data_IF_057966068661
#
_entry.id   IF_057966068661
#
_cell.length_a   1.000
_cell.length_b   1.000
_cell.length_c   1.000
_cell.angle_alpha   90.00
_cell.angle_beta   90.00
_cell.angle_gamma   90.00
#
_symmetry.space_group_name_H-M   'P 1'
#
loop_
_entity.id
_entity.type
_entity.pdbx_description
1 polymer ?
#
# COMPACT_ATOMS: atom_id res chain seq x y z
N UNK A 1 -2.94 -0.81 23.74
CA UNK A 1 -2.05 -0.91 22.77
C UNK A 1 -1.75 -0.91 21.61
N UNK A 2 -0.99 0.00 21.12
CA UNK A 2 -0.74 0.89 19.62
C UNK A 2 0.09 -0.06 18.69
N UNK A 3 -0.66 -0.33 17.73
CA UNK A 3 0.28 -0.98 16.36
C UNK A 3 0.15 0.28 15.27
N UNK A 4 1.49 0.35 14.77
CA UNK A 4 1.82 1.52 13.46
C UNK A 4 1.66 0.77 12.18
N UNK A 5 1.93 -0.55 12.39
CA UNK A 5 2.92 -1.31 11.23
C UNK A 5 2.24 -2.58 11.64
N UNK A 6 1.05 -3.41 10.30
CA UNK A 6 0.81 -4.56 10.61
C UNK A 6 1.02 -5.42 9.19
N UNK A 7 0.93 -6.42 8.98
CA UNK A 7 1.15 -7.18 7.68
C UNK A 7 0.01 -8.06 7.62
N UNK A 8 -1.16 -7.54 6.68
CA UNK A 8 -2.09 -8.83 6.19
C UNK A 8 -2.06 -9.17 4.99
N UNK A 9 -2.77 -10.47 4.60
CA UNK A 9 -2.59 -10.99 3.51
C UNK A 9 -4.03 -10.55 2.62
N UNK A 10 -4.54 -10.05 1.58
CA UNK A 10 -5.35 -9.52 1.34
C UNK A 10 -5.93 -10.86 0.23
N UNK A 11 -7.34 -11.08 -0.61
CA UNK A 11 -7.59 -11.71 -1.63
C UNK A 11 -8.34 -11.26 -2.32
N UNK A 12 -8.83 -10.84 -3.21
CA UNK A 12 -10.14 -10.51 -4.15
C UNK A 12 -10.53 -12.03 -4.49
N UNK A 13 -11.98 -11.74 -4.87
CA UNK A 13 -13.05 -13.11 -5.60
C UNK A 13 -12.56 -13.45 -6.64
N UNK A 14 -12.64 -15.05 -6.89
CA UNK A 14 -12.52 -14.94 -7.93
C UNK A 14 -13.96 -15.08 -9.20
N UNK A 15 -13.93 -14.32 -10.18
CA UNK A 15 -14.81 -15.11 -11.16
C UNK A 15 -15.45 -15.75 -11.35
N UNK A 16 -16.87 -16.40 -11.58
CA UNK A 16 -17.72 -17.21 -11.53
C UNK A 16 -17.50 -17.84 -12.57
N UNK A 17 -17.33 -19.47 -13.03
CA UNK A 17 -17.01 -19.81 -14.55
C UNK A 17 -18.68 -19.99 -15.10
N UNK A 18 -18.33 -19.36 -16.43
CA UNK A 18 -19.59 -19.57 -17.51
C UNK A 18 -20.05 -20.92 -17.43
N UNK A 19 -20.94 -21.18 -18.16
CA UNK A 19 -22.11 -22.06 -18.03
C UNK A 19 -22.31 -22.95 -19.44
N UNK A 20 -22.26 -23.89 -19.32
CA UNK A 20 -22.75 -24.70 -20.59
C UNK A 20 -24.35 -25.54 -20.73
N UNK A 21 -25.00 -24.74 -21.15
CA UNK A 21 -26.16 -24.94 -21.37
C UNK A 21 -27.53 -24.97 -22.80
N UNK A 22 -27.72 -25.89 -22.99
CA UNK A 22 -29.31 -26.33 -24.10
C UNK A 22 -30.33 -25.80 -24.12
N UNK A 23 -31.01 -24.94 -24.85
CA UNK A 23 -32.57 -24.84 -24.61
C UNK A 23 -33.55 -25.99 -24.53
N UNK A 24 -34.41 -26.62 -23.67
CA UNK A 24 -34.74 -27.54 -23.85
C UNK A 24 -36.68 -27.44 -23.41
N UNK A 25 -37.38 -27.54 -24.14
CA UNK A 25 -39.00 -27.36 -24.33
C UNK A 25 -39.41 -28.36 -24.70
N UNK A 26 -40.94 -28.50 -24.35
CA UNK A 26 -41.82 -29.28 -25.06
C UNK A 26 -42.10 -29.32 -26.73
N UNK A 27 -41.79 -29.97 -27.69
CA UNK A 27 -41.64 -29.67 -29.37
C UNK A 27 -40.57 -29.15 -29.82
N UNK A 28 -39.63 -28.62 -28.74
CA UNK A 28 -38.08 -28.38 -29.35
C UNK A 28 -37.11 -29.02 -29.11
N UNK A 29 -36.92 -29.94 -29.90
CA UNK A 29 -35.83 -31.02 -29.43
C UNK A 29 -34.40 -30.52 -29.74
N UNK A 30 -34.36 -29.47 -30.47
CA UNK A 30 -32.44 -29.24 -30.88
C UNK A 30 -32.94 -27.59 -30.47
N UNK A 31 -33.08 -27.12 -29.26
CA UNK A 31 -32.81 -25.69 -29.01
C UNK A 31 -31.09 -25.46 -28.36
N UNK A 32 -31.17 -23.96 -28.86
CA UNK A 32 -30.12 -23.19 -28.69
C UNK A 32 -28.91 -23.47 -27.50
N UNK A 33 -27.74 -22.32 -27.77
CA UNK A 33 -27.59 -22.52 -26.03
C UNK A 33 -27.61 -21.53 -25.36
N UNK A 34 -27.91 -21.45 -24.25
CA UNK A 34 -28.34 -20.73 -23.23
C UNK A 34 -27.61 -21.06 -21.54
N UNK A 35 -26.45 -21.50 -21.85
CA UNK A 35 -25.66 -21.06 -20.64
C UNK A 35 -25.34 -19.78 -20.63
N UNK A 36 -25.31 -19.40 -19.28
CA UNK A 36 -25.21 -17.68 -18.88
C UNK A 36 -23.74 -17.83 -18.16
N UNK A 37 -23.66 -16.27 -17.98
CA UNK A 37 -22.17 -15.81 -17.85
C UNK A 37 -21.77 -16.24 -16.09
N UNK A 38 -20.89 -16.36 -15.78
CA UNK A 38 -20.58 -16.54 -14.70
C UNK A 38 -20.68 -14.89 -13.65
N UNK A 39 -20.67 -14.80 -12.68
CA UNK A 39 -20.57 -13.71 -11.72
C UNK A 39 -19.15 -12.72 -11.37
N UNK A 40 -18.96 -11.82 -11.57
CA UNK A 40 -17.49 -11.20 -11.18
C UNK A 40 -17.56 -11.37 -9.89
N UNK A 41 -16.30 -11.81 -9.14
CA UNK A 41 -15.61 -11.55 -7.77
C UNK A 41 -15.80 -10.59 -7.45
N UNK A 42 -15.95 -10.54 -5.79
CA UNK A 42 -16.04 -9.24 -5.25
C UNK A 42 -14.20 -8.47 -4.90
N UNK A 43 -14.11 -7.03 -5.20
CA UNK A 43 -12.94 -6.18 -4.82
C UNK A 43 -13.25 -6.37 -3.23
N UNK A 44 -11.77 -6.18 -3.35
CA UNK A 44 -10.74 -5.57 -1.97
C UNK A 44 -10.70 -3.92 -1.68
N UNK A 45 -10.99 -3.72 -0.72
CA UNK A 45 -11.27 -1.63 -0.53
C UNK A 45 -10.77 -1.30 0.55
N UNK A 46 -10.44 -0.69 0.59
CA UNK A 46 -9.66 0.19 2.04
C UNK A 46 -10.97 1.40 1.98
N UNK A 47 -10.89 1.50 3.33
CA UNK A 47 -11.93 2.92 3.46
C UNK A 47 -11.44 3.55 4.87
N UNK A 48 -11.35 4.95 4.90
CA UNK A 48 -10.55 5.41 6.15
C UNK A 48 -11.83 5.54 7.31
N UNK A 49 -11.75 4.73 8.54
CA UNK A 49 -12.81 5.33 9.63
C UNK A 49 -11.81 6.31 10.38
N UNK A 50 -12.72 7.33 10.28
CA UNK A 50 -11.99 8.66 11.74
C UNK A 50 -12.03 8.08 12.79
N UNK A 51 -12.65 7.28 12.95
CA UNK A 51 -12.81 6.32 14.90
C UNK A 51 -11.93 5.32 14.86
N UNK A 52 -10.85 5.52 13.72
CA UNK A 52 -9.57 4.16 13.99
C UNK A 52 -7.95 5.04 14.44
N UNK A 53 -7.83 5.19 15.59
CA UNK A 53 -6.14 5.93 15.72
C UNK A 53 -5.32 4.21 15.21
N UNK A 54 -5.19 3.12 15.36
CA UNK A 54 -4.37 2.32 15.39
C UNK A 54 -4.58 1.29 14.41
N UNK A 55 -3.49 0.75 13.95
CA UNK A 55 -3.78 -0.94 13.31
C UNK A 55 -4.05 -1.83 13.97
N UNK A 56 -4.10 -2.17 15.49
CA UNK A 56 -4.23 -3.28 16.63
C UNK A 56 -4.52 -4.39 16.13
N UNK A 57 -6.11 -3.60 15.20
CA UNK A 57 -6.94 -4.82 14.91
C UNK A 57 -6.49 -5.84 14.23
N UNK A 58 -5.67 -4.98 13.34
CA UNK A 58 -5.02 -6.72 12.33
C UNK A 58 -3.86 -7.22 12.53
N UNK A 59 -3.33 -7.10 14.11
CA UNK A 59 -2.58 -8.01 14.93
C UNK A 59 -3.02 -9.52 14.97
N UNK A 60 -4.49 -9.55 14.99
CA UNK A 60 -5.35 -10.88 15.05
C UNK A 60 -5.77 -11.31 14.31
N UNK A 61 -6.49 -10.20 13.22
CA UNK A 61 -7.02 -10.75 11.95
C UNK A 61 -5.42 -10.22 11.27
N UNK A 62 -5.70 -10.76 10.07
CA UNK A 62 -4.65 -10.71 9.12
C UNK A 62 -5.26 -11.29 7.62
N UNK A 63 -6.41 -12.17 7.85
CA UNK A 63 -6.55 -12.61 6.27
C UNK A 63 -7.63 -11.80 6.20
N UNK A 64 -7.99 -11.06 4.92
CA UNK A 64 -9.27 -10.54 4.20
C UNK A 64 -9.44 -11.39 3.00
N UNK A 65 -10.48 -11.74 2.89
CA UNK A 65 -10.82 -12.50 1.29
C UNK A 65 -12.17 -11.91 1.03
N UNK A 66 -11.74 -11.34 -0.23
CA UNK A 66 -13.52 -11.11 -0.85
C UNK A 66 -14.08 -12.28 -1.35
N UNK A 67 -15.75 -12.37 -1.89
CA UNK A 67 -16.76 -13.15 -1.97
C UNK A 67 -16.20 -13.14 -3.57
N UNK A 68 -16.17 -14.95 -3.58
CA UNK A 68 -16.31 -15.73 -5.37
C UNK A 68 -17.71 -14.72 -6.09
N UNK A 69 -17.48 -14.85 -7.23
CA UNK A 69 -18.72 -15.02 -8.09
C UNK A 69 -19.30 -16.29 -8.05
N UNK A 70 -20.28 -16.38 -8.34
CA UNK A 70 -20.91 -17.44 -8.51
C UNK A 70 -21.20 -18.36 -10.34
N UNK A 71 -20.79 -19.05 -10.20
CA UNK A 71 -21.22 -20.08 -11.74
C UNK A 71 -22.68 -19.37 -12.23
N UNK A 72 -22.26 -19.32 -13.65
CA UNK A 72 -23.72 -19.30 -14.77
C UNK A 72 -24.11 -20.27 -14.22
N UNK A 73 -25.78 -20.09 -14.99
CA UNK A 73 -26.91 -20.78 -14.54
C UNK A 73 -27.73 -20.94 -16.42
N UNK A 74 -28.48 -22.28 -16.53
CA UNK A 74 -29.16 -22.29 -17.39
C UNK A 74 -30.19 -21.23 -17.68
N UNK A 75 -31.21 -21.43 -18.79
CA UNK A 75 -32.20 -20.04 -19.24
C UNK A 75 -31.29 -18.85 -19.43
N UNK A 76 -30.10 -18.53 -19.92
CA UNK A 76 -29.18 -17.04 -20.03
C UNK A 76 -29.00 -16.44 -18.15
N UNK A 77 -29.14 -17.45 -17.52
CA UNK A 77 -28.61 -16.75 -16.13
C UNK A 77 -27.12 -16.81 -15.80
N UNK A 78 -27.33 -15.42 -15.54
CA UNK A 78 -25.88 -14.82 -14.70
C UNK A 78 -25.46 -15.28 -13.53
N UNK A 79 -24.58 -15.72 -13.27
CA UNK A 79 -24.54 -15.97 -11.67
C UNK A 79 -23.95 -14.88 -10.91
N UNK A 80 -24.77 -14.74 -9.80
CA UNK A 80 -24.23 -14.03 -8.70
C UNK A 80 -22.72 -13.57 -8.69
N UNK A 81 -22.50 -11.82 -8.28
CA UNK A 81 -21.32 -11.84 -8.24
C UNK A 81 -20.71 -11.70 -6.68
N UNK A 82 -19.61 -11.78 -6.29
CA UNK A 82 -18.99 -11.78 -5.21
C UNK A 82 -19.15 -10.65 -4.48
N UNK A 83 -19.72 -10.55 -2.72
CA UNK A 83 -18.84 -9.68 -2.05
C UNK A 83 -17.72 -8.61 -1.72
N UNK A 84 -17.74 -7.76 -2.41
CA UNK A 84 -16.73 -6.89 -2.08
C UNK A 84 -16.16 -6.65 -0.58
N UNK A 85 -15.15 -6.70 0.18
CA UNK A 85 -14.73 -6.69 1.80
C UNK A 85 -13.90 -5.82 1.23
N UNK A 86 -14.83 -4.79 2.32
CA UNK A 86 -14.28 -3.48 3.05
C UNK A 86 -13.36 -3.39 4.50
N UNK A 87 -12.06 -2.98 4.49
CA UNK A 87 -11.48 -2.67 5.06
C UNK A 87 -10.96 -1.61 6.07
N UNK A 88 -11.60 -1.37 6.87
CA UNK A 88 -11.59 -0.20 7.27
C UNK A 88 -9.72 0.44 8.30
N UNK A 89 -9.22 1.46 7.88
CA UNK A 89 -8.25 1.84 7.92
C UNK A 89 -8.13 3.21 8.59
N UNK A 90 -6.31 3.46 10.02
CA UNK A 90 -6.89 4.98 10.49
C UNK A 90 -6.50 6.01 8.94
N UNK A 91 -6.85 7.21 9.28
CA UNK A 91 -6.51 7.93 8.67
C UNK A 91 -4.74 8.22 8.28
N UNK A 92 -4.24 8.43 6.79
CA UNK A 92 -2.51 8.12 6.96
C UNK A 92 -2.15 7.16 7.04
N UNK A 93 -2.97 5.93 6.70
CA UNK A 93 -2.07 4.70 6.70
C UNK A 93 -1.60 4.37 5.45
N UNK A 94 -0.28 4.20 4.95
CA UNK A 94 0.13 3.70 3.74
C UNK A 94 -0.09 2.05 3.12
N UNK A 95 -0.48 2.09 2.57
CA UNK A 95 -0.47 0.91 2.18
C UNK A 95 0.61 0.36 1.34
N UNK A 96 1.72 -0.95 1.39
CA UNK A 96 2.85 -1.38 0.72
C UNK A 96 2.69 -2.91 -0.03
N UNK A 97 3.39 -2.83 -0.99
CA UNK A 97 3.69 -4.33 -1.33
C UNK A 97 4.65 -5.24 -0.67
N UNK A 98 4.32 -5.88 0.16
CA UNK A 98 5.28 -6.71 1.14
C UNK A 98 6.51 -7.21 0.49
N UNK A 99 6.29 -7.51 -0.82
CA UNK A 99 7.53 -8.28 -1.10
C UNK A 99 8.47 -7.17 -2.09
N UNK A 100 8.32 -6.22 -2.53
CA UNK A 100 9.01 -4.70 -3.26
C UNK A 100 9.38 -3.73 -2.20
N UNK A 101 8.45 -3.46 -0.91
CA UNK A 101 8.39 -2.40 -0.17
C UNK A 101 7.37 -1.03 -0.98
N UNK A 102 7.15 -1.09 -2.33
CA UNK A 102 6.74 -0.30 -3.35
C UNK A 102 5.18 0.41 -2.34
N UNK A 103 4.70 1.82 -2.77
CA UNK A 103 3.44 2.10 -2.40
C UNK A 103 2.24 1.95 -3.31
N UNK A 104 1.60 1.18 -2.27
CA UNK A 104 0.18 0.76 -3.22
C UNK A 104 -0.85 2.30 -3.21
N UNK A 105 -0.80 2.22 -2.33
CA UNK A 105 -1.90 3.66 -2.20
C UNK A 105 -1.41 4.17 -0.76
N UNK A 106 -2.00 5.29 -0.32
CA UNK A 106 -1.73 6.25 0.40
C UNK A 106 -2.86 7.02 1.03
N UNK A 107 -3.34 6.00 2.18
CA UNK A 107 -4.83 6.92 2.48
C UNK A 107 -4.73 8.21 3.74
N UNK A 108 -4.74 9.63 2.84
CA UNK A 108 -4.38 10.62 3.47
C UNK A 108 -4.72 11.27 2.44
N UNK A 109 -4.97 12.67 3.28
CA UNK A 109 -5.50 13.93 2.36
C UNK A 109 -6.36 13.88 1.30
N UNK A 110 -7.97 12.69 1.91
CA UNK A 110 -8.97 13.40 1.18
C UNK A 110 -8.94 12.18 0.31
N UNK A 111 -8.11 11.03 0.60
CA UNK A 111 -8.17 10.06 -0.36
C UNK A 111 -8.74 8.68 0.52
N UNK A 112 -10.06 9.12 1.03
CA UNK A 112 -10.99 8.05 2.12
C UNK A 112 -11.09 6.70 1.61
N UNK A 113 -11.27 6.76 0.07
CA UNK A 113 -11.36 5.19 -0.18
C UNK A 113 -10.35 4.81 -1.37
N UNK A 114 -9.79 3.48 -1.26
CA UNK A 114 -9.66 3.00 -2.60
C UNK A 114 -9.68 1.12 -3.12
N UNK A 115 -10.12 1.16 -3.98
CA UNK A 115 -9.59 -0.21 -4.15
C UNK A 115 -8.40 -1.07 -5.05
N UNK A 116 -7.75 -1.88 -3.80
CA UNK A 116 -6.88 -2.04 -3.87
C UNK A 116 -6.46 -3.75 -4.95
N UNK A 117 -7.70 -4.34 -4.95
CA UNK A 117 -7.44 -5.83 -5.19
C UNK A 117 -8.45 -5.62 -6.22
N UNK A 118 -9.33 -5.42 -7.96
CA UNK A 118 -10.47 -6.31 -8.44
C UNK A 118 -10.79 -7.48 -8.25
N UNK A 119 -11.90 -7.83 -7.97
CA UNK A 119 -12.42 -9.05 -8.34
C UNK A 119 -12.19 -9.69 -10.02
N UNK A 120 -12.12 -11.07 -9.84
CA UNK A 120 -11.91 -11.39 -11.04
C UNK A 120 -13.18 -11.17 -11.94
N UNK A 121 -13.47 -11.66 -13.60
CA UNK A 121 -14.54 -11.06 -14.30
C UNK A 121 -15.27 -12.47 -14.32
N UNK A 122 -16.38 -12.65 -14.46
CA UNK A 122 -16.87 -13.93 -14.56
C UNK A 122 -16.84 -14.33 -15.83
N UNK A 123 -16.94 -15.68 -16.25
CA UNK A 123 -16.46 -16.74 -17.45
C UNK A 123 -17.45 -16.25 -18.47
N UNK A 124 -17.46 -16.29 -19.79
CA UNK A 124 -18.58 -16.03 -20.48
C UNK A 124 -18.99 -17.39 -20.74
N UNK A 125 -20.91 -17.77 -20.73
CA UNK A 125 -21.34 -19.05 -21.12
C UNK A 125 -21.74 -19.28 -22.55
N UNK A 126 -21.99 -20.23 -22.74
CA UNK A 126 -21.98 -21.11 -23.88
C UNK A 126 -22.68 -19.92 -24.82
N UNK A 127 -23.71 -19.23 -24.11
CA UNK A 127 -24.56 -18.83 -25.31
C UNK A 127 -23.70 -17.46 -25.89
N UNK A 128 -22.78 -17.47 -25.38
CA UNK A 128 -21.62 -15.96 -26.10
C UNK A 128 -21.20 -16.62 -27.61
N UNK A 129 -20.54 -17.83 -27.74
CA UNK A 129 -20.05 -18.48 -28.56
C UNK A 129 -20.86 -18.81 -29.81
N UNK A 130 -21.89 -18.81 -29.51
CA UNK A 130 -22.87 -19.42 -30.74
C UNK A 130 -22.41 -18.43 -32.03
N UNK A 131 -22.45 -19.05 -33.04
CA UNK A 131 -21.90 -18.30 -34.45
C UNK A 131 -22.62 -19.33 -35.66
N UNK A 132 -23.13 -18.50 -37.07
CA UNK A 132 -23.52 -19.21 -37.94
C UNK A 132 -23.31 -20.58 -38.77
N UNK A 133 -21.69 -21.09 -38.17
CA UNK A 133 -20.57 -21.51 -38.30
C UNK A 133 -20.90 -23.31 -37.05
N UNK A 134 -20.98 -22.24 -35.99
CA UNK A 134 -21.14 -22.74 -34.64
C UNK A 134 -21.98 -22.98 -34.23
N UNK A 135 -23.30 -23.49 -33.96
CA UNK A 135 -24.99 -23.25 -33.45
C UNK A 135 -25.33 -23.82 -32.24
N UNK A 136 -24.27 -24.79 -32.11
CA UNK A 136 -24.59 -25.82 -30.58
C UNK A 136 -23.12 -25.83 -29.95
N UNK A 137 -22.83 -24.47 -29.52
CA UNK A 137 -20.75 -24.81 -28.52
C UNK A 137 -20.92 -25.10 -27.15
N UNK A 138 -20.22 -25.93 -27.20
CA UNK A 138 -20.11 -27.56 -25.60
C UNK A 138 -19.29 -26.92 -24.83
N UNK A 139 -18.53 -25.23 -24.82
CA UNK A 139 -18.03 -24.72 -24.55
C UNK A 139 -18.13 -23.56 -23.17
N UNK A 140 -17.58 -23.17 -22.31
CA UNK A 140 -18.05 -21.88 -21.40
C UNK A 140 -16.41 -21.31 -21.32
N UNK A 141 -16.12 -20.13 -20.49
CA UNK A 141 -14.96 -19.76 -20.58
C UNK A 141 -15.00 -20.14 -18.69
N UNK A 142 -14.00 -20.12 -18.77
CA UNK A 142 -13.57 -20.08 -16.62
C UNK A 142 -13.98 -18.95 -16.43
N UNK A 143 -13.80 -18.60 -14.65
CA UNK A 143 -14.35 -17.35 -14.60
C UNK A 143 -12.69 -17.04 -14.37
N UNK A 144 -12.42 -15.28 -14.38
CA UNK A 144 -10.61 -15.27 -13.91
C UNK A 144 -10.21 -15.07 -12.75
N UNK A 145 -9.05 -15.99 -12.69
CA UNK A 145 -8.89 -16.34 -10.39
C UNK A 145 -9.19 -15.63 -9.80
N UNK A 146 -8.73 -15.17 -8.68
CA UNK A 146 -8.52 -14.19 -7.58
C UNK A 146 -7.51 -13.99 -7.55
N UNK A 147 -6.77 -12.73 -7.00
CA UNK A 147 -5.53 -12.46 -6.99
C UNK A 147 -5.52 -12.12 -5.41
N UNK A 148 -4.36 -12.65 -5.20
CA UNK A 148 -4.06 -12.75 -4.06
C UNK A 148 -2.63 -12.08 -3.66
N UNK A 149 -2.39 -10.99 -2.58
CA UNK A 149 -1.29 -10.19 -2.29
C UNK A 149 -1.25 -9.89 -0.22
N UNK A 150 0.00 -10.32 -0.10
CA UNK A 150 0.65 -9.93 0.87
C UNK A 150 0.99 -8.07 1.13
N UNK A 151 0.22 -7.53 1.63
CA UNK A 151 0.55 -5.96 2.18
C UNK A 151 1.03 -5.52 3.37
N UNK A 152 1.80 -4.53 3.22
CA UNK A 152 2.07 -3.96 4.59
C UNK A 152 1.58 -2.57 4.92
N UNK A 153 0.41 -2.63 5.91
CA UNK A 153 -0.31 -1.62 6.68
C UNK A 153 0.99 -0.68 7.16
N UNK A 154 1.33 0.71 7.30
CA UNK A 154 2.36 1.65 7.98
C UNK A 154 1.14 2.37 8.01
N UNK A 155 0.83 3.20 9.61
CA UNK A 155 0.30 4.00 9.76
C UNK A 155 1.26 5.27 9.88
N UNK A 156 1.47 6.71 9.05
CA UNK A 156 1.85 7.70 9.13
C UNK A 156 1.97 8.51 10.45
N UNK A 157 2.80 8.62 11.39
CA UNK A 157 2.66 9.50 12.36
C UNK A 157 2.42 10.81 11.80
N UNK A 158 1.15 11.00 12.63
CA UNK A 158 0.65 12.39 12.01
C UNK A 158 0.40 13.33 13.30
N UNK A 159 2.05 13.77 13.16
CA UNK A 159 1.65 14.71 14.21
C UNK A 159 2.00 15.92 13.33
N UNK A 160 1.22 17.45 13.44
CA UNK A 160 1.24 18.47 13.11
C UNK A 160 2.81 18.88 13.49
N UNK A 161 3.19 18.82 14.27
CA UNK A 161 4.01 19.56 15.52
C UNK A 161 5.09 18.50 16.16
N UNK A 162 6.90 18.62 15.54
CA UNK A 162 7.47 17.60 16.14
C UNK A 162 8.37 18.80 17.23
N UNK A 163 7.96 18.06 18.54
CA UNK A 163 9.38 18.94 19.42
C UNK A 163 10.45 18.43 19.31
N UNK A 164 11.51 19.53 19.48
CA UNK A 164 13.02 18.94 19.31
C UNK A 164 13.70 20.14 20.55
N UNK A 165 14.93 19.38 20.86
CA UNK A 165 15.38 20.18 22.00
C UNK A 165 16.21 19.44 22.65
N UNK A 166 17.35 20.01 23.59
CA UNK A 166 18.40 19.12 24.15
C UNK A 166 17.52 18.18 25.57
N UNK A 167 18.15 17.37 26.00
CA UNK A 167 17.70 16.83 27.41
C UNK A 167 17.81 17.66 28.10
N UNK A 168 16.31 17.61 29.39
CA UNK A 168 16.09 18.56 30.19
C UNK A 168 15.64 20.08 30.01
N UNK A 169 15.66 20.21 28.51
CA UNK A 169 15.07 21.34 27.99
C UNK A 169 13.58 22.06 28.31
N UNK A 170 12.60 20.79 28.74
CA UNK A 170 11.13 20.98 29.21
C UNK A 170 10.65 20.35 28.44
N UNK A 171 10.47 19.79 27.61
CA UNK A 171 9.85 19.54 26.62
C UNK A 171 8.70 18.07 26.77
N UNK A 172 9.05 17.57 27.70
CA UNK A 172 7.59 16.39 28.52
C UNK A 172 7.15 17.68 29.41
N UNK A 173 7.59 18.59 29.92
CA UNK A 173 7.14 19.61 31.04
C UNK A 173 5.74 20.16 29.74
N UNK A 174 6.21 20.74 28.71
CA UNK A 174 5.55 21.66 27.99
C UNK A 174 4.55 20.81 27.05
N UNK A 175 4.73 19.25 26.71
CA UNK A 175 3.77 18.31 26.47
C UNK A 175 2.30 17.96 27.58
N UNK A 176 2.84 17.70 28.58
CA UNK A 176 1.70 17.35 29.12
C UNK A 176 1.26 18.63 29.92
N UNK A 177 1.39 20.01 29.48
CA UNK A 177 0.61 20.82 29.95
C UNK A 177 -0.06 21.37 29.31
N UNK A 178 0.68 21.04 28.06
CA UNK A 178 -0.58 21.56 26.45
C UNK A 178 -1.70 20.77 26.12
N UNK A 179 -1.76 19.86 26.21
CA UNK A 179 -2.65 18.73 26.17
C UNK A 179 -3.55 18.57 27.20
N UNK A 180 -4.57 18.33 26.91
CA UNK A 180 -5.94 17.84 27.53
C UNK A 180 -6.18 16.28 28.24
N UNK A 181 -5.27 15.21 27.53
CA UNK A 181 -5.45 14.02 27.89
C UNK A 181 -3.54 13.76 28.30
N UNK A 182 -3.67 12.58 29.13
CA UNK A 182 -2.39 12.19 29.61
C UNK A 182 -1.61 11.58 28.36
N UNK A 183 -0.51 11.93 28.03
CA UNK A 183 0.34 11.72 26.24
C UNK A 183 0.12 10.39 26.35
N UNK A 184 0.00 9.52 25.47
CA UNK A 184 -0.33 8.28 25.27
C UNK A 184 1.02 8.19 24.17
N UNK A 185 1.61 7.09 25.12
CA UNK A 185 2.51 6.29 25.09
C UNK A 185 2.05 4.92 23.78
N UNK A 186 3.47 5.65 22.47
CA UNK A 186 3.07 4.93 21.64
C UNK A 186 4.17 3.93 21.68
N UNK A 187 3.99 3.10 21.47
CA UNK A 187 4.35 1.88 21.45
C UNK A 187 5.25 0.96 20.26
N UNK A 188 6.05 1.64 19.66
CA UNK A 188 7.11 1.58 18.07
C UNK A 188 7.24 0.40 18.51
N UNK A 189 7.48 -0.79 17.75
CA UNK A 189 8.20 -2.20 18.22
C UNK A 189 9.74 -1.54 17.31
N UNK A 190 10.03 -0.83 16.59
CA UNK A 190 11.26 -0.28 16.09
C UNK A 190 11.70 0.90 16.69
N UNK A 191 11.46 1.77 17.85
CA UNK A 191 11.72 3.02 18.41
C UNK A 191 12.46 1.92 19.79
N UNK A 192 13.86 2.13 20.30
CA UNK A 192 14.21 1.87 21.86
C UNK A 192 13.51 2.68 22.45
N UNK A 193 13.37 4.35 22.25
CA UNK A 193 12.33 5.27 23.08
C UNK A 193 11.12 5.42 22.34
N UNK A 194 10.12 5.05 23.23
CA UNK A 194 8.85 5.55 23.31
C UNK A 194 8.51 7.24 22.76
N UNK A 195 7.52 7.87 21.11
CA UNK A 195 7.82 9.18 21.54
C UNK A 195 5.78 9.55 22.39
N UNK A 196 6.10 10.25 23.04
CA UNK A 196 4.61 11.16 23.56
C UNK A 196 4.18 11.82 22.49
N UNK A 197 2.70 11.57 22.36
CA UNK A 197 2.05 12.36 21.23
C UNK A 197 1.07 12.75 22.42
N UNK A 198 0.93 14.13 22.18
CA UNK A 198 -0.27 15.22 22.80
C UNK A 198 -1.52 15.76 21.87
N UNK A 199 -2.33 16.11 22.37
CA UNK A 199 -3.20 16.76 21.43
C UNK A 199 -3.64 17.88 22.44
N UNK A 200 -3.41 19.04 21.44
CA UNK A 200 -4.00 20.24 22.04
C UNK A 200 -4.92 20.77 21.24
N UNK A 201 -6.29 21.21 22.50
CA UNK A 201 -7.60 21.24 21.76
C UNK A 201 -7.90 22.39 22.56
N UNK A 202 -8.27 23.84 21.41
CA UNK A 202 -8.50 24.81 21.72
C UNK A 202 -10.31 24.80 22.08
N UNK A 203 -10.85 24.03 22.45
CA UNK A 203 -12.30 23.96 22.71
C UNK A 203 -13.47 24.11 21.68
N UNK A 204 -12.70 24.44 20.76
CA UNK A 204 -14.22 25.35 19.95
C UNK A 204 -13.55 23.87 18.42
N UNK A 205 -13.44 22.88 18.78
CA UNK A 205 -13.72 22.18 18.17
C UNK A 205 -11.92 22.03 16.55
N UNK A 206 -11.18 22.81 16.99
CA UNK A 206 -9.85 23.45 16.53
C UNK A 206 -8.82 23.09 17.46
N UNK A 207 -7.59 21.93 16.64
CA UNK A 207 -6.63 21.98 17.37
C UNK A 207 -5.28 21.15 17.10
N UNK A 208 -4.31 21.04 17.17
CA UNK A 208 -3.65 20.05 16.37
C UNK A 208 -2.80 18.65 17.60
N UNK A 209 -1.88 17.82 16.72
CA UNK A 209 -1.08 17.21 17.20
C UNK A 209 0.37 17.07 17.96
N UNK A 210 1.05 17.32 18.63
CA UNK A 210 2.07 17.74 18.80
C UNK A 210 3.05 16.16 19.35
N UNK A 211 4.55 15.86 19.30
CA UNK A 211 4.90 15.20 19.18
C UNK A 211 6.11 15.01 19.92
N UNK A 212 6.54 14.29 20.98
CA UNK A 212 7.97 14.46 21.67
C UNK A 212 8.75 13.52 21.20
N UNK A 213 9.65 13.68 20.68
CA UNK A 213 10.26 13.77 19.96
C UNK A 213 12.50 13.28 20.49
N UNK A 214 12.07 12.16 21.40
CA UNK A 214 13.32 11.81 22.48
C UNK A 214 14.29 11.21 21.31
N UNK A 215 15.53 11.73 21.69
CA UNK A 215 16.84 11.19 20.74
C UNK A 215 17.66 11.75 19.96
N UNK A 216 16.96 13.30 19.61
CA UNK A 216 18.49 14.19 19.02
C UNK A 216 19.31 14.48 20.29
N UNK A 217 20.44 13.48 20.10
CA UNK A 217 21.37 13.93 21.34
C UNK A 217 22.65 14.54 20.36
N UNK A 218 23.45 14.84 21.15
CA UNK A 218 24.81 15.26 20.32
C UNK A 218 25.69 13.92 20.66
N UNK A 219 25.87 13.59 19.04
CA UNK A 219 26.61 12.19 18.23
C UNK A 219 25.19 11.23 17.25
N UNK A 220 24.18 11.41 17.34
CA UNK A 220 23.49 10.31 17.06
C UNK A 220 23.60 10.09 15.58
N UNK A 221 24.55 11.06 14.85
CA UNK A 221 24.61 11.09 13.58
C UNK A 221 25.60 9.91 13.14
N UNK A 222 26.71 9.32 14.33
CA UNK A 222 28.11 8.64 14.28
C UNK A 222 28.03 7.69 14.35
N UNK A 223 26.60 6.82 14.63
CA UNK A 223 26.50 5.62 15.10
C UNK A 223 25.95 4.92 15.42
N UNK A 224 25.48 3.61 14.89
CA UNK A 224 24.46 3.02 15.24
C UNK A 224 23.03 2.88 14.77
N UNK A 225 22.30 3.01 13.69
CA UNK A 225 20.80 2.71 12.92
C UNK A 225 19.96 3.31 14.12
N UNK A 226 20.29 4.10 14.94
CA UNK A 226 19.08 4.82 15.70
C UNK A 226 18.18 5.72 15.31
N UNK A 227 19.50 6.90 14.56
CA UNK A 227 19.37 8.21 14.35
C UNK A 227 18.24 8.66 12.90
N UNK A 228 18.93 7.46 12.12
CA UNK A 228 17.97 7.84 10.61
C UNK A 228 16.34 6.73 10.86
N UNK A 229 16.14 5.92 11.47
CA UNK A 229 15.02 5.77 12.33
C UNK A 229 13.51 6.68 12.79
N UNK A 230 14.57 7.49 13.98
CA UNK A 230 13.47 8.23 14.15
C UNK A 230 13.64 9.87 13.24
N UNK A 231 14.42 10.16 12.59
CA UNK A 231 14.25 11.37 11.55
C UNK A 231 13.17 11.03 10.62
N UNK A 232 12.58 9.72 10.06
CA UNK A 232 11.56 9.75 9.33
C UNK A 232 10.62 9.62 10.05
N UNK A 233 10.27 10.35 11.28
CA UNK A 233 9.30 10.59 12.09
C UNK A 233 8.88 12.20 12.05
N UNK A 234 10.15 12.86 12.30
CA UNK A 234 10.61 13.99 12.27
C UNK A 234 9.92 14.90 11.01
N UNK A 235 10.70 14.35 9.87
CA UNK A 235 10.65 13.93 7.97
C UNK A 235 8.85 14.53 8.19
N UNK A 236 7.98 13.75 8.56
CA UNK A 236 6.42 13.33 8.74
C UNK A 236 5.69 15.03 9.58
N UNK A 237 6.32 15.55 10.27
CA UNK A 237 5.74 17.07 10.99
C UNK A 237 5.79 17.73 10.13
N UNK A 238 5.17 19.11 10.30
CA UNK A 238 4.32 19.83 9.43
C UNK A 238 4.95 20.99 9.84
N UNK A 239 5.44 21.12 11.37
CA UNK A 239 6.35 22.55 11.95
C UNK A 239 7.04 21.36 13.18
N UNK A 240 8.31 22.34 13.19
CA UNK A 240 9.18 22.04 14.44
C UNK A 240 9.03 23.14 15.33
N UNK A 241 9.27 22.50 16.20
CA UNK A 241 8.83 23.39 18.08
C UNK A 241 10.31 22.98 18.59
N UNK A 242 11.66 23.78 18.43
CA UNK A 242 13.20 23.72 19.12
C UNK A 242 12.95 24.27 20.72
N UNK A 243 12.89 23.38 21.70
CA UNK A 243 12.49 24.03 23.09
C UNK A 243 14.05 24.28 23.72
N UNK A 244 14.20 25.22 24.06
CA UNK A 244 15.64 25.49 24.38
C UNK A 244 15.58 25.98 26.05
N UNK A 245 16.31 25.48 26.96
CA UNK A 245 17.11 26.20 28.68
C UNK A 245 17.39 27.24 28.63
N UNK A 246 16.47 28.68 28.06
CA UNK A 246 16.99 29.90 28.35
C UNK A 246 17.66 30.26 29.56
N UNK A 247 17.37 29.75 31.13
CA UNK A 247 18.10 30.20 31.99
C UNK A 247 19.28 29.46 32.05
N UNK A 248 19.75 28.63 31.30
CA UNK A 248 21.25 27.65 31.41
C UNK A 248 21.13 27.06 32.32
N UNK A 249 20.16 26.50 32.78
CA UNK A 249 20.26 25.75 34.32
C UNK A 249 21.12 24.83 34.54
N UNK A 250 21.57 23.92 33.20
CA UNK A 250 22.34 23.02 32.95
C UNK A 250 23.81 23.26 32.88
N UNK A 251 24.01 24.61 32.74
CA UNK A 251 25.65 25.21 32.47
C UNK A 251 25.81 25.54 31.31
N UNK A 252 24.86 25.12 30.38
CA UNK A 252 25.28 25.31 28.69
C UNK A 252 24.96 26.21 28.36
N UNK A 253 25.36 26.95 27.37
CA UNK A 253 25.01 28.53 27.06
C UNK A 253 23.49 27.72 25.56
N UNK A 254 22.40 28.74 25.91
CA UNK A 254 21.22 28.35 25.06
C UNK A 254 21.54 28.39 23.64
N UNK A 255 22.14 29.53 23.37
CA UNK A 255 22.94 30.03 21.66
C UNK A 255 23.49 28.72 21.28
N UNK A 256 24.19 27.79 22.16
CA UNK A 256 25.21 26.71 21.59
C UNK A 256 24.27 25.55 21.64
N UNK A 257 23.08 25.42 22.26
CA UNK A 257 21.83 24.53 22.06
C UNK A 257 21.30 24.80 21.26
N UNK A 258 20.74 25.80 20.85
CA UNK A 258 19.86 26.20 19.24
C UNK A 258 20.76 25.75 18.11
N UNK A 259 21.74 25.86 18.32
CA UNK A 259 23.37 25.61 17.41
C UNK A 259 23.35 24.28 17.06
N UNK A 260 24.04 23.48 17.78
CA UNK A 260 23.81 21.76 17.96
C UNK A 260 22.44 21.53 17.27
N UNK A 261 21.43 21.65 17.48
CA UNK A 261 20.07 20.91 17.03
C UNK A 261 19.84 21.24 15.70
N UNK A 262 20.37 22.64 15.03
CA UNK A 262 20.00 23.13 13.73
C UNK A 262 21.37 22.51 13.04
N UNK A 263 22.22 22.17 13.16
CA UNK A 263 23.50 21.88 12.64
C UNK A 263 22.73 19.83 12.45
N UNK A 264 22.45 19.46 13.73
CA UNK A 264 21.89 18.30 13.43
C UNK A 264 20.87 17.86 12.67
N UNK A 265 19.95 18.30 12.73
CA UNK A 265 18.55 18.90 11.51
C UNK A 265 19.06 19.59 10.06
N UNK A 266 20.04 19.57 9.87
CA UNK A 266 20.91 20.06 8.69
C UNK A 266 21.21 18.86 8.11
N UNK A 267 22.24 18.08 9.11
CA UNK A 267 22.92 17.00 8.39
C UNK A 267 22.45 15.44 7.52
N UNK A 268 20.65 15.63 8.38
CA UNK A 268 19.85 15.09 7.94
C UNK A 268 18.94 15.07 6.19
N UNK A 269 19.33 16.20 5.57
CA UNK A 269 18.30 17.02 4.70
C UNK A 269 17.06 16.64 5.08
N UNK A 270 16.15 17.83 4.36
CA UNK A 270 14.49 18.02 3.68
C UNK A 270 13.85 17.97 5.03
N UNK A 271 14.56 18.96 6.22
CA UNK A 271 14.42 19.89 7.20
C UNK A 271 14.41 21.43 7.39
N UNK A 272 14.84 22.00 6.18
CA UNK A 272 15.41 23.16 5.74
C UNK A 272 14.14 24.13 5.60
N UNK A 273 13.27 23.29 4.69
CA UNK A 273 11.79 23.68 4.01
C UNK A 273 10.45 23.57 5.29
N UNK A 274 11.11 23.29 5.78
CA UNK A 274 9.94 23.25 7.11
C UNK A 274 10.00 24.73 8.25
N UNK A 275 9.14 25.54 8.43
CA UNK A 275 8.91 26.44 9.53
C UNK A 275 9.33 25.66 10.92
N UNK A 276 10.40 26.50 11.29
CA UNK A 276 10.76 26.14 13.06
C UNK A 276 10.72 27.33 13.65
N UNK A 277 10.15 27.19 14.90
CA UNK A 277 9.59 27.97 16.17
C UNK A 277 10.75 27.73 16.88
N UNK A 278 11.29 28.58 17.93
CA UNK A 278 11.90 28.78 18.60
C UNK A 278 11.28 28.91 20.35
N UNK A 279 11.32 28.38 21.42
CA UNK A 279 10.60 28.12 22.40
C UNK A 279 11.54 28.29 23.47
N UNK A 280 12.21 29.42 23.62
CA UNK A 280 13.10 29.75 25.02
C UNK A 280 12.34 29.42 25.73
N UNK A 281 12.49 28.51 26.77
CA UNK A 281 11.65 27.94 28.04
C UNK A 281 12.52 28.53 29.60
N UNK A 282 11.62 28.17 30.56
CA UNK A 282 12.05 28.19 31.88
C UNK A 282 12.33 30.00 32.35
N UNK A 283 11.74 30.53 31.29
CA UNK A 283 12.00 32.26 31.44
C UNK A 283 11.84 32.52 33.13
N UNK A 284 10.98 32.18 33.83
CA UNK A 284 10.71 32.12 35.53
C UNK A 284 11.95 32.15 36.46
N UNK A 285 13.14 31.09 35.48
CA UNK A 285 14.31 31.00 36.26
C UNK A 285 15.32 31.73 35.78
N UNK A 286 15.22 32.73 34.91
CA UNK A 286 15.90 33.83 34.35
C UNK A 286 16.15 34.90 35.56
N UNK A 287 17.78 35.09 35.74
CA UNK A 287 17.86 36.49 36.57
C UNK A 287 17.13 37.70 35.95
N UNK A 288 16.80 38.68 36.74
CA UNK A 288 16.53 40.10 36.87
C UNK A 288 17.93 40.56 35.66
N UNK A 289 17.50 41.20 34.32
CA UNK A 289 18.62 41.70 34.02
C UNK A 289 19.06 40.97 32.80
N UNK A 290 19.12 39.88 32.98
CA UNK A 290 19.69 39.17 31.91
C UNK A 290 19.31 39.38 30.23
N UNK A 291 20.04 39.70 29.44
CA UNK A 291 19.65 39.98 28.17
C UNK A 291 19.72 38.56 27.03
N UNK A 292 19.38 37.33 27.59
CA UNK A 292 19.55 36.28 27.12
C UNK A 292 18.80 36.07 26.20
N UNK A 293 17.54 36.18 26.18
CA UNK A 293 16.30 36.33 25.43
C UNK A 293 16.29 37.39 23.84
N UNK A 294 17.40 38.66 24.24
CA UNK A 294 17.39 39.70 23.37
C UNK A 294 18.25 39.08 22.39
N UNK A 295 19.23 38.47 22.80
CA UNK A 295 20.29 37.27 22.31
C UNK A 295 19.68 36.76 20.97
N UNK A 296 19.10 35.70 21.65
CA UNK A 296 18.12 34.57 21.21
C UNK A 296 17.88 35.09 20.00
N UNK A 297 16.91 36.08 20.12
CA UNK A 297 15.85 37.19 18.92
C UNK A 297 17.36 37.51 17.94
N UNK A 298 17.86 37.92 18.76
CA UNK A 298 18.94 38.73 17.58
C UNK A 298 19.76 37.52 16.34
N UNK A 299 20.03 36.64 17.15
CA UNK A 299 20.94 35.80 16.30
C UNK A 299 19.95 34.71 15.53
N UNK A 300 18.67 34.22 15.99
CA UNK A 300 17.93 33.66 15.17
C UNK A 300 16.21 34.13 14.50
N UNK A 301 15.82 35.38 15.10
CA UNK A 301 14.17 35.51 14.51
C UNK A 301 14.87 35.62 13.42
N UNK A 302 14.01 35.49 12.78
CA UNK A 302 13.68 35.85 11.24
C UNK A 302 12.31 35.83 10.46
N UNK A 303 12.05 36.38 9.07
CA UNK A 303 10.70 36.35 8.21
C UNK A 303 10.49 34.00 8.69
N UNK A 304 11.15 33.32 8.57
CA UNK A 304 11.06 32.38 8.43
C UNK A 304 11.07 31.31 10.24
N UNK A 305 11.42 32.03 11.12
CA UNK A 305 11.59 31.45 12.80
C UNK A 305 11.18 32.39 13.50
N UNK A 306 10.41 32.06 14.23
CA UNK A 306 9.70 33.23 15.34
C UNK A 306 10.54 32.59 16.92
N UNK A 307 10.50 33.83 17.80
CA UNK A 307 10.98 33.33 19.19
C UNK A 307 10.43 33.63 20.24
N UNK A 308 9.78 32.61 20.72
CA UNK A 308 8.88 32.79 22.00
C UNK A 308 9.36 32.66 23.42
N UNK A 309 9.14 33.40 24.08
CA UNK A 309 9.53 33.36 25.56
C UNK A 309 8.18 32.49 26.19
N UNK A 310 8.43 31.41 26.89
CA UNK A 310 7.81 31.02 27.76
C UNK A 310 7.73 30.25 28.89
N UNK A 311 7.44 29.66 29.71
CA UNK A 311 7.63 29.40 31.08
C UNK A 311 6.47 27.88 30.67
N UNK A 312 6.93 26.76 30.20
CA UNK A 312 6.33 25.18 30.70
C UNK A 312 6.01 25.21 31.57
N UNK A 313 6.60 25.11 32.93
CA UNK A 313 6.27 25.51 34.27
C UNK A 313 4.53 26.32 34.94
N UNK A 314 4.70 27.45 35.04
CA UNK A 314 4.19 28.63 35.41
C UNK A 314 2.68 28.69 33.95
N UNK A 315 3.05 28.32 32.40
CA UNK A 315 2.53 28.75 31.73
C UNK A 315 2.23 29.96 31.12
N UNK A 316 2.91 30.94 31.40
CA UNK A 316 3.73 32.30 31.03
C UNK A 316 4.24 32.02 29.19
N UNK A 317 3.52 32.94 28.59
CA UNK A 317 3.70 32.82 27.14
C UNK A 317 3.16 31.51 26.36
N UNK A 318 2.88 30.65 26.40
CA UNK A 318 2.28 29.17 26.36
C UNK A 318 1.16 29.23 25.38
N UNK A 319 0.39 30.14 26.06
CA UNK A 319 -0.97 29.90 25.00
C UNK A 319 -1.13 30.71 24.00
N UNK A 320 -0.40 31.85 23.59
CA UNK A 320 0.24 32.71 22.28
C UNK A 320 1.28 31.79 21.70
N UNK A 321 2.16 31.30 22.09
CA UNK A 321 2.78 29.84 21.20
C UNK A 321 1.97 29.32 20.48
N UNK A 322 0.91 28.23 21.19
CA UNK A 322 0.02 27.45 20.70
C UNK A 322 -0.43 28.20 19.59
N UNK A 323 -1.12 29.30 19.73
CA UNK A 323 -1.82 29.84 18.83
C UNK A 323 -1.54 30.37 17.47
N UNK A 324 0.19 31.16 17.52
CA UNK A 324 0.81 31.47 16.46
C UNK A 324 1.19 29.91 15.76
N UNK A 325 1.65 28.65 16.48
CA UNK A 325 1.29 27.24 15.83
C UNK A 325 0.64 26.70 15.05
N UNK A 326 -0.92 27.17 15.43
CA UNK A 326 -2.23 27.11 14.50
C UNK A 326 -2.26 27.81 13.55
N UNK A 327 -1.34 29.11 13.74
CA UNK A 327 -1.82 29.59 12.29
C UNK A 327 -0.54 29.75 10.80
N UNK A 328 0.66 29.33 11.88
CA UNK A 328 1.72 28.19 10.46
C UNK A 328 1.10 27.55 9.99
N UNK A 329 0.74 26.35 11.10
CA UNK A 329 0.03 24.84 10.36
C UNK A 329 -1.19 25.23 9.18
N UNK A 330 -1.88 26.36 9.65
CA UNK A 330 -3.07 26.58 8.21
C UNK A 330 -2.17 26.63 7.13
N UNK A 331 -1.10 27.62 6.85
CA UNK A 331 0.01 27.89 5.79
C UNK A 331 0.52 26.68 5.53
N UNK A 332 1.23 26.20 6.26
CA UNK A 332 2.62 24.80 6.17
C UNK A 332 1.88 24.05 5.67
N UNK A 333 2.66 23.37 4.22
CA UNK A 333 2.96 22.37 3.25
C UNK A 333 2.18 21.39 4.09
N UNK A 334 0.95 20.29 3.34
CA UNK A 334 0.26 19.42 4.28
C UNK A 334 1.34 18.05 4.43
N UNK A 335 1.66 17.00 5.07
CA UNK A 335 2.25 16.20 4.74
C UNK A 335 2.27 15.71 3.58
N UNK A 336 3.73 15.35 3.54
CA UNK A 336 3.72 14.63 1.76
C UNK A 336 2.99 13.20 1.90
N UNK A 337 2.50 13.34 0.48
CA UNK A 337 1.39 12.22 -0.34
C UNK A 337 2.45 11.38 -0.70
N UNK A 338 2.08 10.35 -0.33
CA UNK A 338 3.42 8.96 -1.34
C UNK A 338 2.40 8.64 -2.18
N UNK A 339 3.11 9.08 -3.88
CA UNK A 339 2.62 8.73 -4.93
C UNK A 339 2.59 7.31 -5.27
N UNK A 340 1.32 6.62 -5.85
CA UNK A 340 1.27 4.84 -6.23
C UNK A 340 2.56 4.59 -6.81
N UNK A 341 3.35 3.62 -6.18
CA UNK A 341 4.32 2.99 -7.11
C UNK A 341 4.06 1.81 -7.96
N UNK A 342 3.34 1.05 -7.10
CA UNK A 342 2.93 -1.13 -7.15
C UNK A 342 1.80 -0.74 -7.88
N UNK A 343 1.27 -1.13 -8.94
CA UNK A 343 -0.11 -1.11 -9.59
C UNK A 343 -0.21 -2.23 -9.65
N UNK A 344 -1.22 -3.05 -8.49
CA UNK A 344 -1.03 -4.82 -8.68
C UNK A 344 -2.54 -5.09 -9.97
N UNK A 345 -2.48 -4.68 -10.91
CA UNK A 345 -3.11 -4.45 -12.06
C UNK A 345 -1.40 -5.04 -13.36
N UNK A 346 -1.19 -4.48 -12.64
CA UNK A 346 0.64 -4.45 -13.66
C UNK A 346 0.92 -5.46 -13.36
N UNK A 347 0.89 -6.48 -12.43
CA UNK A 347 1.23 -7.95 -12.23
C UNK A 347 0.45 -9.27 -12.86
N UNK A 348 -0.56 -8.86 -13.11
CA UNK A 348 -1.46 -9.32 -14.41
C UNK A 348 -1.10 -8.73 -15.86
N UNK A 349 -0.50 -7.76 -16.29
CA UNK A 349 -0.46 -6.96 -17.55
C UNK A 349 0.94 -6.96 -18.04
N UNK A 350 1.63 -8.17 -17.89
CA UNK A 350 2.86 -8.69 -18.87
C UNK A 350 2.48 -9.37 -20.07
N UNK A 351 1.31 -8.78 -20.89
CA UNK A 351 0.82 -9.51 -21.56
C UNK A 351 1.62 -9.45 -22.48
N UNK A 352 2.96 -8.57 -22.70
CA UNK A 352 3.78 -8.44 -23.64
C UNK A 352 5.04 -8.86 -23.21
N UNK A 353 5.41 -9.49 -22.56
CA UNK A 353 6.37 -10.02 -21.79
C UNK A 353 6.94 -11.81 -22.67
N UNK A 354 7.69 -12.04 -23.37
CA UNK A 354 8.61 -13.43 -24.12
C UNK A 354 8.59 -14.42 -23.00
N UNK A 355 7.58 -15.60 -23.64
CA UNK A 355 8.03 -16.85 -23.41
C UNK A 355 9.10 -17.08 -23.26
N UNK A 356 9.50 -17.90 -22.07
CA UNK A 356 11.38 -18.69 -21.61
C UNK A 356 10.59 -19.98 -22.28
N UNK A 357 12.06 -20.74 -22.87
CA UNK A 357 11.45 -22.05 -22.93
C UNK A 357 12.61 -22.83 -22.50
N UNK A 358 12.91 -22.98 -21.54
CA UNK A 358 13.99 -23.96 -20.57
C UNK A 358 13.67 -25.32 -21.13
N UNK A 359 15.02 -26.36 -20.99
CA UNK A 359 15.07 -27.52 -21.24
C UNK A 359 15.95 -28.26 -19.85
N UNK A 360 14.83 -29.13 -19.47
CA UNK A 360 15.04 -29.56 -18.32
C UNK A 360 15.65 -31.20 -18.69
N UNK A 361 17.31 -31.60 -18.89
CA UNK A 361 17.93 -32.15 -19.38
C UNK A 361 17.52 -33.59 -18.60
N UNK A 362 16.94 -34.65 -18.57
CA UNK A 362 16.11 -36.02 -18.21
C UNK A 362 16.91 -37.18 -19.25
N UNK A 363 15.86 -38.48 -18.51
CA UNK A 363 16.06 -39.64 -19.63
C UNK A 363 15.14 -39.58 -21.36
N UNK A 364 14.59 -38.20 -21.01
CA UNK A 364 13.70 -37.28 -22.01
C UNK A 364 13.92 -35.99 -21.75
N UNK A 365 13.52 -35.70 -22.81
CA UNK A 365 14.15 -34.14 -22.72
C UNK A 365 12.85 -33.40 -22.58
N UNK A 366 12.16 -32.41 -21.32
CA UNK A 366 11.22 -31.80 -20.81
C UNK A 366 11.60 -30.56 -20.98
N UNK A 367 10.71 -30.40 -21.85
CA UNK A 367 10.77 -28.70 -22.17
C UNK A 367 9.35 -27.82 -21.24
N UNK A 368 10.45 -26.92 -20.63
CA UNK A 368 9.82 -25.81 -19.79
C UNK A 368 9.18 -24.66 -19.92
N UNK A 369 8.14 -24.45 -21.13
CA UNK A 369 7.59 -23.20 -21.49
C UNK A 369 6.67 -22.70 -20.40
N UNK A 370 6.80 -21.41 -20.06
CA UNK A 370 6.52 -20.03 -19.22
C UNK A 370 6.29 -19.16 -20.43
N UNK A 371 5.26 -18.22 -19.89
CA UNK A 371 5.32 -17.19 -20.04
C UNK A 371 3.82 -16.46 -19.66
N UNK A 372 3.36 -15.32 -19.57
CA UNK A 372 1.82 -14.73 -19.16
C UNK A 372 0.78 -14.84 -19.95
N UNK A 373 1.01 -15.06 -21.58
CA UNK A 373 0.19 -15.34 -22.82
C UNK A 373 -0.31 -16.84 -22.50
N UNK A 374 0.84 -17.47 -21.92
CA UNK A 374 0.38 -18.66 -22.02
C UNK A 374 -0.10 -19.33 -20.81
N UNK A 375 -0.12 -18.63 -19.47
CA UNK A 375 -0.74 -18.74 -18.29
C UNK A 375 -1.89 -18.35 -18.15
N UNK A 376 -2.30 -17.09 -18.96
CA UNK A 376 -3.57 -16.84 -19.52
C UNK A 376 -4.50 -17.47 -20.18
N UNK A 377 -3.80 -18.39 -21.57
CA UNK A 377 -4.45 -18.96 -22.40
C UNK A 377 -4.99 -19.88 -21.56
N UNK A 378 -4.14 -20.93 -21.14
CA UNK A 378 -4.59 -21.96 -20.23
C UNK A 378 -5.60 -21.56 -19.07
N UNK A 379 -5.45 -20.53 -17.98
CA UNK A 379 -6.62 -20.14 -17.75
C UNK A 379 -7.83 -19.73 -18.33
N UNK A 380 -7.55 -19.71 -19.42
CA UNK A 380 -9.21 -19.51 -20.27
C UNK A 380 -9.47 -20.57 -21.24
N UNK A 381 -8.83 -22.12 -21.25
CA UNK A 381 -9.12 -22.75 -22.12
C UNK A 381 -9.68 -24.17 -21.73
N UNK A 382 -10.56 -24.66 -21.46
CA UNK A 382 -11.12 -26.06 -21.47
C UNK A 382 -10.48 -26.84 -21.97
N UNK A 383 -9.14 -27.60 -21.36
CA UNK A 383 -7.92 -28.44 -22.39
C UNK A 383 -8.66 -29.88 -22.22
N UNK A 384 -9.82 -30.75 -21.63
CA UNK A 384 -10.19 -31.35 -21.14
C UNK A 384 -11.34 -31.56 -22.99
N UNK A 385 -11.35 -30.29 -23.37
CA UNK A 385 -12.51 -30.52 -24.77
C UNK A 385 -11.85 -30.41 -25.89
N UNK A 386 -12.33 -31.59 -26.73
CA UNK A 386 -11.15 -31.17 -27.94
C UNK A 386 -11.03 -30.40 -28.61
N UNK A 387 -12.25 -29.29 -28.65
CA UNK A 387 -12.37 -27.66 -29.21
C UNK A 387 -11.69 -26.52 -28.47
N UNK A 388 -11.51 -26.66 -27.44
CA UNK A 388 -10.77 -26.18 -26.76
C UNK A 388 -8.97 -26.25 -26.61
N UNK A 389 -8.73 -27.81 -26.47
CA UNK A 389 -7.56 -28.20 -26.74
C UNK A 389 -7.03 -27.42 -28.63
N UNK A 390 -7.63 -27.90 -29.54
CA UNK A 390 -7.45 -27.59 -30.94
C UNK A 390 -7.23 -25.95 -31.00
N UNK A 391 -7.93 -24.86 -30.34
CA UNK A 391 -7.80 -23.68 -29.55
C UNK A 391 -6.62 -23.49 -29.12
N UNK A 392 -6.04 -24.05 -28.11
CA UNK A 392 -5.05 -24.02 -27.41
C UNK A 392 -3.60 -24.27 -28.62
N UNK A 393 -3.59 -25.08 -29.33
CA UNK A 393 -2.46 -25.34 -30.68
C UNK A 393 -2.34 -24.79 -31.16
N UNK A 394 -3.72 -24.02 -31.99
CA UNK A 394 -3.49 -22.92 -32.89
C UNK A 394 -2.89 -21.59 -32.26
N UNK A 395 -3.22 -21.27 -31.14
CA UNK A 395 -2.44 -20.38 -30.30
C UNK A 395 -0.91 -20.68 -30.19
N UNK A 396 -0.75 -21.70 -29.76
CA UNK A 396 0.97 -21.88 -29.66
C UNK A 396 1.32 -22.06 -31.12
N UNK A 397 0.47 -22.16 -31.79
CA UNK A 397 1.28 -21.56 -33.31
C UNK A 397 1.17 -20.59 -34.03
N UNK A 398 0.26 -19.91 -33.30
CA UNK A 398 -0.02 -18.46 -33.93
C UNK A 398 1.17 -17.46 -33.42
N UNK A 399 1.28 -17.85 -31.71
CA UNK A 399 2.48 -17.22 -31.06
C UNK A 399 4.03 -17.41 -31.42
N UNK A 400 4.33 -18.49 -32.12
CA UNK A 400 5.47 -19.12 -32.66
C UNK A 400 5.98 -19.45 -31.82
N UNK A 401 5.45 -20.57 -30.48
CA UNK A 401 6.22 -21.25 -29.90
C UNK A 401 6.68 -22.53 -30.19
N UNK A 402 5.77 -23.49 -30.88
CA UNK A 402 5.96 -24.59 -31.95
C UNK A 402 7.14 -23.76 -32.69
N UNK A 403 7.62 -23.25 -33.47
CA UNK A 403 8.48 -23.05 -34.25
C UNK A 403 9.97 -22.87 -33.53
N UNK A 404 9.80 -21.99 -32.22
CA UNK A 404 11.02 -22.02 -31.08
C UNK A 404 11.78 -23.34 -30.47
N UNK A 405 10.55 -24.25 -30.32
CA UNK A 405 10.44 -26.00 -29.88
C UNK A 405 10.86 -26.53 -30.67
N UNK A 406 10.88 -26.74 -32.12
CA UNK A 406 11.63 -26.75 -33.02
C UNK A 406 12.72 -26.10 -33.20
N UNK A 407 13.46 -25.28 -32.96
CA UNK A 407 14.67 -24.43 -33.60
C UNK A 407 15.46 -24.75 -31.84
N UNK A 408 14.69 -25.12 -30.97
CA UNK A 408 15.45 -25.77 -29.70
C UNK A 408 15.62 -27.30 -30.02
N UNK A 409 15.23 -27.90 -31.01
CA UNK A 409 15.49 -29.50 -31.06
C UNK A 409 14.34 -30.44 -30.76
N UNK A 410 13.19 -29.90 -30.84
CA UNK A 410 11.99 -30.53 -29.73
C UNK A 410 12.11 -32.10 -30.78
N UNK A 411 11.99 -32.87 -29.90
CA UNK A 411 11.26 -34.32 -30.85
C UNK A 411 9.96 -34.85 -30.68
N UNK A 412 9.61 -36.16 -31.21
CA UNK A 412 8.13 -36.78 -31.31
C UNK A 412 8.70 -37.32 -29.74
N UNK A 413 7.12 -37.41 -29.08
CA UNK A 413 7.54 -37.86 -27.84
C UNK A 413 8.26 -37.42 -26.87
N UNK A 414 8.32 -36.53 -27.15
CA UNK A 414 9.16 -35.54 -25.82
C UNK A 414 8.16 -34.57 -25.43
N UNK A 415 8.17 -33.97 -24.10
CA UNK A 415 7.20 -34.09 -22.89
C UNK A 415 7.45 -32.55 -22.89
N UNK A 416 6.49 -31.63 -23.33
CA UNK A 416 6.25 -29.64 -22.82
C UNK A 416 5.55 -29.80 -21.67
N UNK A 417 6.06 -29.08 -20.67
CA UNK A 417 5.03 -28.70 -19.61
C UNK A 417 4.93 -26.87 -19.76
N UNK A 418 3.42 -26.78 -19.40
CA UNK A 418 3.30 -25.26 -19.31
C UNK A 418 2.63 -25.33 -18.08
N UNK A 419 2.95 -24.42 -16.85
CA UNK A 419 2.13 -24.17 -15.66
C UNK A 419 1.41 -25.62 -15.07
N UNK A 420 1.76 -26.39 -15.07
CA UNK A 420 1.47 -27.76 -14.22
C UNK A 420 0.38 -28.73 -15.55
N UNK A 421 0.37 -28.36 -16.84
CA UNK A 421 -0.12 -28.97 -17.49
C UNK A 421 1.49 -30.20 -18.55
N UNK A 422 1.53 -31.10 -18.92
CA UNK A 422 2.31 -31.84 -19.65
C UNK A 422 1.60 -32.15 -20.79
N UNK A 423 2.42 -32.04 -21.83
CA UNK A 423 1.61 -32.15 -23.28
C UNK A 423 2.83 -33.46 -23.68
N UNK A 424 2.73 -34.16 -24.44
CA UNK A 424 3.48 -34.96 -25.53
C UNK A 424 3.72 -34.27 -26.51
N UNK A 425 5.09 -34.18 -27.13
CA UNK A 425 4.69 -33.26 -28.86
C UNK A 425 4.87 -34.30 -29.46
N UNK A 426 4.00 -34.26 -30.95
CA UNK A 426 4.23 -34.84 -31.68
C UNK A 426 3.76 -33.91 -32.90
N UNK A 427 4.66 -34.60 -34.12
CA UNK A 427 4.30 -33.59 -35.54
C UNK A 427 3.16 -33.57 -36.26
N UNK A 428 2.36 -32.65 -36.46
CA UNK A 428 0.80 -32.98 -37.10
C UNK A 428 1.67 -33.38 -38.83
N UNK A 429 0.88 -34.38 -39.00
CA UNK A 429 1.30 -34.45 -40.70
C UNK A 429 0.15 -34.40 -41.47
N UNK A 430 0.30 -33.31 -42.49
CA UNK A 430 -0.71 -32.98 -43.13
C UNK A 430 -1.99 -33.07 -43.68
N UNK A 431 -2.81 -33.28 -42.56
CA UNK A 431 -4.10 -33.80 -42.51
C UNK A 431 -5.25 -32.95 -42.38
N UNK A 432 -4.81 -31.57 -41.63
CA UNK A 432 -5.22 -30.84 -41.53
C UNK A 432 -5.66 -29.33 -42.34
N UNK A 433 -5.32 -29.63 -43.99
CA UNK A 433 -5.66 -28.74 -44.44
C UNK A 433 -6.72 -28.95 -45.67
N UNK A 434 -7.06 -30.29 -46.12
CA UNK A 434 -8.01 -30.92 -46.74
C UNK A 434 -9.30 -31.24 -46.42
N UNK A 435 -10.14 -30.68 -44.91
CA UNK A 435 -11.15 -30.57 -44.66
C UNK A 435 -11.87 -29.39 -44.34
N UNK A 436 -10.99 -28.05 -45.11
CA UNK A 436 -12.17 -26.45 -45.19
C UNK A 436 -12.27 -26.31 -46.57
N UNK A 437 -12.05 -27.70 -47.60
CA UNK A 437 -12.64 -27.13 -48.63
C UNK A 437 -13.55 -28.71 -49.80
N UNK A 438 -14.63 -28.75 -48.35
CA UNK A 438 -15.58 -29.92 -49.32
C UNK A 438 -16.97 -29.16 -48.38
#
# INVERSE_FOLDING_TARGET
>A
MFADREKILIRSGKGGDGHVSFRREKYVPSGGPDGGNGGKGGDVIFVVDKGMDTLFTYKHKYRFSAGDGKEGGKARMTGAGGKDIIIPVPEGTVIRDSASGKVIADMSNGNERQVILRGGDGGRGNMNYATSRMQAPQYAQPGRPAMELEVILELKLVADVGLVGLPNAGKSTFLSRTTNAVPKIADYPFTTIEPYLGVVDFGDGTGFVIADMPGLIEGASDGAGLGHRFLRHIERTRVLLQIVDAAGTEGRDPLDDIRVIREELRKYGGMEEKPLIIAANKVDSIPEGDDILERIRAEYENENCRVFAISAATGEGVRELLRYIYEVLKTAPKAVVFEQEFFPEDVLVTEDLPYTIEIENGKTDEYIVEGPKIEKMLGYTNLESEKGFAYFQRFLHKTGIIDDLKAKGIQEGDTVRMYGHAFEYYEEGDKAEREDLS
#
